data_IF_438357976443
#
_entry.id   IF_438357976443
#
_cell.length_a   1.000
_cell.length_b   1.000
_cell.length_c   1.000
_cell.angle_alpha   90.00
_cell.angle_beta   90.00
_cell.angle_gamma   90.00
#
_symmetry.space_group_name_H-M   'P 1'
#
loop_
_entity.id
_entity.type
_entity.pdbx_description
1 polymer ?
#
# COMPACT_ATOMS: atom_id res chain seq x y z
N UNK A 1 -10.04 -16.50 -7.05
CA UNK A 1 -10.54 -15.49 -6.21
C UNK A 1 -9.24 -14.82 -5.87
N UNK A 2 -8.97 -13.19 -5.91
CA UNK A 2 -7.93 -12.60 -5.78
C UNK A 2 -8.40 -11.58 -4.15
N UNK A 3 -7.64 -11.34 -3.47
CA UNK A 3 -8.30 -10.81 -2.51
C UNK A 3 -7.57 -9.34 -3.00
N UNK A 4 -8.79 -8.21 -2.33
CA UNK A 4 -7.99 -7.01 -2.57
C UNK A 4 -6.98 -6.30 -1.28
N UNK A 5 -5.59 -5.97 -1.81
CA UNK A 5 -4.53 -5.60 -0.81
C UNK A 5 -5.33 -4.93 0.37
N UNK A 6 -6.42 -3.65 0.22
CA UNK A 6 -6.99 -3.49 1.65
C UNK A 6 -7.73 -3.94 2.62
N UNK A 7 -8.27 -5.43 2.53
CA UNK A 7 -8.89 -6.32 3.13
C UNK A 7 -7.49 -7.16 3.69
N UNK A 8 -6.63 -6.90 2.64
CA UNK A 8 -5.42 -8.18 3.61
C UNK A 8 -4.74 -7.51 4.63
N UNK A 9 -4.41 -6.28 4.13
CA UNK A 9 -3.64 -4.88 5.44
C UNK A 9 -4.46 -5.21 6.95
N UNK A 10 -5.65 -5.09 6.57
CA UNK A 10 -7.17 -4.93 8.02
C UNK A 10 -6.91 -6.57 8.75
N UNK A 11 -6.60 -7.01 8.27
CA UNK A 11 -6.69 -8.16 8.42
C UNK A 11 -4.83 -8.63 9.52
N UNK A 12 -4.36 -8.11 8.66
CA UNK A 12 -2.52 -8.25 9.24
C UNK A 12 -2.44 -7.20 10.35
N UNK A 13 -3.64 -6.05 10.49
CA UNK A 13 -3.94 -5.18 11.66
C UNK A 13 -3.11 -3.68 11.45
N UNK A 14 -3.11 -3.63 9.56
CA UNK A 14 -2.72 -2.26 9.35
C UNK A 14 -3.81 -1.39 8.90
N UNK A 15 -4.45 -0.46 9.33
CA UNK A 15 -5.59 0.57 8.89
C UNK A 15 -4.81 0.85 7.80
N UNK A 16 -5.58 0.73 6.73
CA UNK A 16 -4.99 1.78 5.79
C UNK A 16 -5.89 2.67 5.14
N UNK A 17 -5.86 3.97 4.97
CA UNK A 17 -6.87 5.16 4.64
C UNK A 17 -7.63 4.95 3.68
N UNK A 18 -8.80 5.34 3.47
CA UNK A 18 -9.70 4.79 2.74
C UNK A 18 -10.86 5.52 2.55
N UNK A 19 -10.81 6.28 0.95
CA UNK A 19 -11.97 7.16 0.40
C UNK A 19 -12.64 6.60 -0.58
N UNK A 20 -12.78 7.03 -1.82
CA UNK A 20 -13.49 6.63 -2.95
C UNK A 20 -13.58 5.30 -3.41
N UNK A 21 -12.32 4.17 -2.64
CA UNK A 21 -12.57 2.93 -3.39
C UNK A 21 -12.56 2.46 -4.89
N UNK A 22 -12.49 3.67 -5.41
CA UNK A 22 -12.34 3.44 -7.16
C UNK A 22 -10.76 3.96 -7.93
N UNK A 23 -10.42 3.89 -6.25
CA UNK A 23 -8.62 4.43 -7.02
C UNK A 23 -8.45 6.01 -7.43
N UNK A 24 -9.26 6.85 -7.69
CA UNK A 24 -9.68 8.24 -8.08
C UNK A 24 -8.77 8.77 -7.35
N UNK A 25 -9.16 8.73 -5.92
CA UNK A 25 -8.85 9.60 -4.79
C UNK A 25 -7.12 10.10 -4.60
N UNK A 26 -6.23 8.89 -3.99
CA UNK A 26 -4.70 8.61 -3.97
C UNK A 26 -4.32 8.17 -2.27
N UNK A 27 -5.15 8.55 -1.72
CA UNK A 27 -5.83 7.96 -0.33
C UNK A 27 -5.11 6.74 0.10
N UNK A 28 -5.43 6.18 -0.80
CA UNK A 28 -5.13 4.68 -0.59
C UNK A 28 -4.11 3.90 -0.89
N UNK A 29 -2.93 5.37 -1.45
CA UNK A 29 -1.73 4.37 -2.00
C UNK A 29 -0.79 4.12 -0.81
N UNK A 30 -0.20 3.15 -1.19
CA UNK A 30 1.08 2.33 -0.18
C UNK A 30 2.07 1.77 -1.15
N UNK A 31 3.33 1.70 -0.47
CA UNK A 31 4.49 1.09 -0.69
C UNK A 31 4.21 0.03 -0.63
N UNK A 32 4.17 -1.78 -1.77
CA UNK A 32 4.06 -2.51 -1.37
C UNK A 32 5.44 -3.41 -1.85
N UNK A 33 6.00 -4.26 -0.84
CA UNK A 33 7.27 -4.98 -1.15
C UNK A 33 7.22 -6.07 -1.07
N UNK A 34 7.74 -7.14 -2.22
CA UNK A 34 7.03 -9.07 -2.34
C UNK A 34 7.97 -9.45 -2.14
N UNK A 35 8.10 -10.29 -1.60
CA UNK A 35 9.19 -11.80 -1.60
C UNK A 35 8.70 -12.87 -1.87
N UNK A 36 9.46 -13.46 -2.66
CA UNK A 36 9.49 -14.73 -3.06
C UNK A 36 10.39 -15.75 -2.70
N UNK A 37 9.69 -17.25 -2.42
CA UNK A 37 10.85 -18.22 -1.76
C UNK A 37 11.76 -18.24 -2.87
N UNK A 38 13.61 -18.34 -2.26
CA UNK A 38 14.76 -18.09 -2.95
C UNK A 38 14.45 -16.96 -3.45
N UNK A 39 14.05 -15.79 -3.14
CA UNK A 39 14.85 -14.76 -3.52
C UNK A 39 14.84 -13.99 -2.30
N UNK A 40 15.88 -13.29 -2.03
CA UNK A 40 16.61 -12.17 -0.80
C UNK A 40 15.86 -10.88 -1.26
N UNK A 41 15.99 -10.30 -2.26
CA UNK A 41 15.90 -9.16 -3.22
C UNK A 41 14.21 -8.94 -2.95
N UNK A 42 13.25 -7.78 -2.40
CA UNK A 42 12.15 -7.60 -2.48
C UNK A 42 12.45 -6.81 -4.03
N UNK A 43 10.86 -7.03 -4.55
CA UNK A 43 10.44 -6.03 -6.14
C UNK A 43 9.58 -4.60 -5.36
N UNK A 44 9.66 -3.47 -5.07
CA UNK A 44 8.96 -2.60 -4.56
C UNK A 44 8.05 -2.12 -5.29
N UNK A 45 7.12 -2.01 -5.43
CA UNK A 45 5.84 -1.00 -6.30
C UNK A 45 4.83 -0.22 -5.27
N UNK A 46 4.61 1.01 -5.83
CA UNK A 46 3.48 2.15 -5.24
C UNK A 46 2.39 1.67 -5.73
N UNK A 47 1.41 0.94 -4.97
CA UNK A 47 0.07 0.90 -5.56
C UNK A 47 -1.08 1.50 -5.08
N UNK A 48 -2.33 1.91 -5.37
CA UNK A 48 -3.68 1.95 -4.81
C UNK A 48 -4.27 0.70 -4.03
N UNK A 49 -4.11 0.62 -2.68
CA UNK A 49 -4.37 -0.28 -2.12
C UNK A 49 -6.02 -0.94 -1.84
N UNK A 50 -6.83 0.24 -2.62
CA UNK A 50 -8.74 -0.17 -2.64
C UNK A 50 -8.69 -0.69 -3.99
N UNK A 51 -7.36 -1.07 -4.79
CA UNK A 51 -7.84 -1.20 -6.41
C UNK A 51 -7.27 -1.76 -6.67
N UNK A 52 -5.98 -2.60 -5.61
CA UNK A 52 -4.88 -3.38 -6.22
C UNK A 52 -5.35 -5.08 -5.73
N UNK A 53 -4.87 -5.92 -6.22
CA UNK A 53 -4.94 -7.24 -6.35
C UNK A 53 -3.73 -7.79 -5.86
N UNK A 54 -3.61 -8.82 -4.54
CA UNK A 54 -2.10 -9.42 -3.87
C UNK A 54 -2.28 -10.45 -5.23
N UNK A 55 -0.79 -10.41 -6.15
CA UNK A 55 -0.26 -11.06 -7.07
C UNK A 55 -0.37 -12.73 -5.97
N UNK A 56 -0.51 -13.80 -6.74
CA UNK A 56 -0.09 -15.29 -6.06
C UNK A 56 1.70 -15.29 -6.29
N UNK A 57 1.97 -15.87 -5.51
CA UNK A 57 3.16 -16.17 -5.70
C UNK A 57 4.10 -16.05 -5.03
N UNK A 58 3.69 -15.15 -3.81
CA UNK A 58 5.07 -14.45 -3.03
C UNK A 58 4.74 -14.98 -1.46
N UNK A 59 5.87 -15.58 -0.80
CA UNK A 59 5.30 -15.63 0.43
C UNK A 59 5.68 -14.62 1.62
N UNK A 60 5.96 -13.35 1.42
CA UNK A 60 5.65 -12.62 2.45
C UNK A 60 5.44 -11.31 1.69
N UNK A 61 4.50 -10.53 2.42
CA UNK A 61 4.18 -9.16 1.11
C UNK A 61 4.69 -8.21 2.48
N UNK A 62 5.21 -7.02 2.50
CA UNK A 62 5.19 -5.96 3.62
C UNK A 62 4.73 -4.88 2.67
N UNK A 63 4.01 -4.09 3.69
CA UNK A 63 3.35 -2.71 3.28
C UNK A 63 3.69 -1.24 3.77
N UNK A 64 4.04 -0.72 3.44
CA UNK A 64 4.22 0.49 4.40
C UNK A 64 3.25 1.91 3.78
N UNK A 65 3.05 2.61 4.86
CA UNK A 65 2.19 3.64 4.27
C UNK A 65 2.80 4.61 3.94
N UNK A 66 2.80 5.38 3.06
CA UNK A 66 3.33 6.10 3.09
C UNK A 66 3.20 7.71 3.11
N UNK A 67 3.53 8.00 4.95
CA UNK A 67 3.41 8.96 5.57
C UNK A 67 4.45 9.63 4.85
N UNK A 68 4.29 10.88 4.39
CA UNK A 68 4.69 12.04 3.92
C UNK A 68 4.63 12.85 4.76
N UNK A 69 6.03 13.14 5.51
CA UNK A 69 5.40 14.39 6.26
C UNK A 69 6.04 15.57 5.98
N UNK A 70 5.81 15.82 4.44
CA UNK A 70 6.07 16.85 3.61
C UNK A 70 5.08 17.78 3.57
N UNK A 71 3.43 17.32 4.25
CA UNK A 71 2.34 18.01 3.64
C UNK A 71 2.37 18.44 5.17
N UNK A 72 3.34 18.69 6.07
CA UNK A 72 2.98 19.67 7.14
C UNK A 72 3.69 20.85 7.31
N UNK A 73 4.57 21.17 6.49
CA UNK A 73 5.24 22.18 6.34
C UNK A 73 6.03 23.16 5.31
N UNK A 74 5.05 23.23 4.22
CA UNK A 74 4.73 24.46 3.48
C UNK A 74 3.95 25.44 3.99
N UNK A 75 4.32 26.23 5.16
CA UNK A 75 4.07 27.02 5.84
C UNK A 75 4.11 28.51 4.19
N UNK A 76 2.72 28.08 3.78
CA UNK A 76 2.12 30.01 2.75
C UNK A 76 1.38 30.25 3.63
N UNK A 77 1.80 31.05 4.71
CA UNK A 77 1.35 32.33 5.16
C UNK A 77 2.71 33.11 4.93
N UNK A 78 2.21 33.89 4.13
CA UNK A 78 2.59 35.50 3.44
C UNK A 78 1.63 35.63 2.71
#
# INVERSE_FOLDING_TARGET
MGRQELQVAERAGVQIPSGCNSGSCGICEVAVYKYRAGQDASAEAVVRSCIARVPPGYTRIKVDLMDDPLWGSDGWDT
#
